data_IF_995688335620
#
_entry.id   IF_995688335620
#
_cell.length_a   1.000
_cell.length_b   1.000
_cell.length_c   1.000
_cell.angle_alpha   90.00
_cell.angle_beta   90.00
_cell.angle_gamma   90.00
#
_symmetry.space_group_name_H-M   'P 1'
#
loop_
_entity.id
_entity.type
_entity.pdbx_description
1 polymer ?
#
# COMPACT_ATOMS: atom_id res chain seq x y z
N UNK A 1 8.20 -2.80 -33.39
CA UNK A 1 7.83 -1.77 -31.87
C UNK A 1 7.01 -2.71 -30.92
N UNK A 2 7.21 -2.60 -29.70
CA UNK A 2 7.07 -3.31 -28.46
C UNK A 2 6.17 -1.74 -28.05
N UNK A 3 4.68 -2.01 -28.08
CA UNK A 3 3.64 -1.41 -27.49
C UNK A 3 3.28 -1.96 -25.98
N UNK A 4 4.08 -0.72 -24.75
CA UNK A 4 3.45 -0.78 -23.61
C UNK A 4 2.68 0.02 -23.21
N UNK A 5 1.37 -0.48 -22.62
CA UNK A 5 0.32 0.31 -21.90
C UNK A 5 0.70 -0.20 -20.42
N UNK A 6 0.69 1.12 -19.55
CA UNK A 6 0.72 1.32 -17.97
C UNK A 6 -0.24 1.41 -17.25
N UNK A 7 -0.88 0.52 -16.26
CA UNK A 7 -1.73 0.44 -15.09
C UNK A 7 -1.27 1.02 -13.91
N UNK A 8 -1.67 2.21 -13.52
CA UNK A 8 -1.04 2.76 -12.40
C UNK A 8 -2.04 2.09 -10.69
N UNK A 9 -1.56 0.84 -11.03
CA UNK A 9 -2.01 -0.07 -10.31
C UNK A 9 -0.94 -1.00 -9.26
N UNK A 10 -1.16 -0.91 -8.07
CA UNK A 10 0.51 -1.58 -7.12
C UNK A 10 0.26 -1.35 -6.08
N UNK A 11 1.39 -1.91 -4.79
CA UNK A 11 0.90 -2.11 -3.76
C UNK A 11 0.77 -1.10 -3.03
N UNK A 12 1.55 0.22 -3.25
CA UNK A 12 1.55 1.71 -2.98
C UNK A 12 0.36 2.21 -3.38
N UNK A 13 -0.85 2.12 -4.41
CA UNK A 13 -1.88 3.07 -4.59
C UNK A 13 -2.56 2.82 -3.07
N UNK A 14 -2.92 4.25 -3.18
CA UNK A 14 -3.93 4.90 -1.79
C UNK A 14 -5.25 4.69 -1.90
N UNK A 15 -5.87 3.93 -1.09
CA UNK A 15 -7.42 4.18 -1.32
C UNK A 15 -7.97 5.39 -0.44
N UNK A 16 -8.69 5.89 -1.15
CA UNK A 16 -9.64 7.16 -0.71
C UNK A 16 -10.96 6.57 -1.23
N UNK A 17 -11.58 7.96 -1.03
CA UNK A 17 -13.34 7.89 -0.65
C UNK A 17 -13.50 9.60 -1.71
N UNK A 18 -14.31 8.82 -2.71
CA UNK A 18 -14.79 10.13 -3.56
C UNK A 18 -15.90 10.96 -3.14
N UNK A 19 -15.69 12.19 -3.39
CA UNK A 19 -17.08 13.34 -3.05
C UNK A 19 -18.44 12.28 -3.21
N UNK A 20 -18.57 11.34 -4.20
CA UNK A 20 -19.83 10.50 -4.22
C UNK A 20 -19.69 9.06 -3.28
N UNK A 21 -18.90 9.02 -2.32
CA UNK A 21 -18.69 8.02 -1.04
C UNK A 21 -18.65 6.96 -1.99
N UNK A 22 -17.73 6.73 -3.45
CA UNK A 22 -17.57 5.48 -3.86
C UNK A 22 -15.53 5.39 -3.18
N UNK A 23 -15.55 4.34 -2.57
CA UNK A 23 -14.22 3.65 -2.56
C UNK A 23 -13.49 3.73 -4.02
N UNK A 24 -11.88 4.28 -3.99
CA UNK A 24 -11.23 4.63 -4.98
C UNK A 24 -9.90 3.83 -4.20
N UNK A 25 -9.32 3.29 -5.47
CA UNK A 25 -7.47 2.50 -5.09
C UNK A 25 -6.99 3.00 -6.23
N UNK A 26 -5.37 4.15 -5.98
CA UNK A 26 -5.25 4.81 -6.94
C UNK A 26 -6.13 6.45 -7.61
N UNK A 27 -5.35 6.47 -8.46
CA UNK A 27 -3.93 6.46 -9.29
C UNK A 27 -2.86 7.29 -8.31
N UNK A 28 -2.96 8.17 -6.88
CA UNK A 28 -2.12 8.77 -6.50
C UNK A 28 -1.47 7.24 -5.46
N UNK A 29 -0.27 7.07 -5.14
CA UNK A 29 0.97 6.15 -4.87
C UNK A 29 1.32 6.96 -3.75
N UNK A 30 1.84 6.25 -2.43
CA UNK A 30 2.77 6.20 -1.13
C UNK A 30 3.93 6.41 -1.65
N UNK A 31 3.95 5.61 -2.90
CA UNK A 31 5.77 5.53 -3.68
C UNK A 31 6.45 4.82 -2.32
N UNK A 32 7.71 4.67 -3.21
CA UNK A 32 8.35 3.31 -1.76
C UNK A 32 8.72 4.04 -1.04
N UNK A 33 8.81 5.50 -0.44
CA UNK A 33 9.30 6.37 0.68
C UNK A 33 8.96 7.87 0.63
N UNK A 34 7.70 7.91 1.55
CA UNK A 34 7.57 7.17 3.10
C UNK A 34 7.06 5.18 2.72
N UNK A 35 6.03 5.31 1.70
CA UNK A 35 5.27 4.08 1.58
C UNK A 35 4.42 4.07 2.22
N UNK A 36 3.75 2.63 2.03
CA UNK A 36 2.63 2.18 2.61
C UNK A 36 3.20 1.94 4.70
N UNK A 37 1.95 2.64 5.03
CA UNK A 37 2.21 2.51 6.54
C UNK A 37 2.69 1.57 7.12
N UNK A 38 2.81 0.17 7.03
CA UNK A 38 3.42 -1.17 7.54
C UNK A 38 4.54 -0.85 7.59
N UNK A 39 5.21 -0.06 6.29
CA UNK A 39 6.68 0.15 6.16
C UNK A 39 7.38 0.53 7.38
N UNK A 40 6.65 1.27 8.56
CA UNK A 40 7.37 2.01 9.09
C UNK A 40 8.21 3.37 9.53
N UNK A 41 8.06 3.92 8.27
CA UNK A 41 8.73 4.80 7.80
C UNK A 41 7.92 6.34 7.43
N UNK A 42 6.81 6.57 8.32
CA UNK A 42 6.09 7.40 8.24
C UNK A 42 5.00 7.68 7.23
N UNK A 43 4.55 6.64 6.46
CA UNK A 43 3.13 6.55 5.78
C UNK A 43 2.13 6.49 6.70
N UNK A 44 1.05 7.49 6.32
CA UNK A 44 0.08 7.52 6.72
C UNK A 44 -1.24 7.54 6.03
N UNK A 45 -1.03 6.99 4.67
CA UNK A 45 -2.11 6.59 4.41
C UNK A 45 -2.46 5.40 3.57
N UNK A 46 -3.84 4.47 4.09
CA UNK A 46 -4.19 3.37 3.28
C UNK A 46 -3.49 3.34 2.14
N UNK A 47 -3.19 2.00 1.93
CA UNK A 47 -2.90 1.63 1.05
C UNK A 47 -3.02 0.22 0.39
N UNK A 48 -2.56 -0.72 -0.84
CA UNK A 48 -2.77 -2.22 -1.12
C UNK A 48 -2.03 -2.69 -0.09
N UNK A 49 -0.55 -2.75 0.15
CA UNK A 49 0.18 -3.30 0.70
C UNK A 49 -0.05 -3.54 2.20
N UNK A 50 -0.75 -2.11 3.04
CA UNK A 50 -1.31 -1.96 4.11
C UNK A 50 -2.40 -3.14 4.61
N UNK A 51 -3.66 -3.12 3.21
CA UNK A 51 -4.41 -4.27 3.08
C UNK A 51 -4.14 -5.72 3.30
N UNK A 52 -3.29 -5.77 2.12
CA UNK A 52 -2.71 -7.24 2.30
C UNK A 52 -1.85 -7.49 3.17
N UNK A 53 -1.14 -7.00 4.13
CA UNK A 53 -0.36 -7.35 5.49
C UNK A 53 -1.82 -7.50 6.40
N UNK A 54 -2.85 -6.76 6.69
CA UNK A 54 -3.76 -6.92 7.35
C UNK A 54 -4.69 -8.47 7.01
N UNK A 55 -4.90 -8.57 6.50
CA UNK A 55 -5.44 -9.88 5.58
C UNK A 55 -4.48 -11.19 5.85
N UNK A 56 -2.90 -10.89 6.08
CA UNK A 56 -2.42 -11.68 5.86
C UNK A 56 -2.01 -12.59 4.98
N UNK A 57 -2.08 -11.93 3.50
CA UNK A 57 -1.64 -12.06 2.21
C UNK A 57 -0.09 -11.94 2.35
N UNK A 58 0.62 -11.26 3.13
CA UNK A 58 1.71 -10.74 3.22
C UNK A 58 2.61 -11.51 4.76
N UNK A 59 3.59 -12.36 4.48
CA UNK A 59 4.42 -12.02 5.86
C UNK A 59 4.95 -11.21 6.26
N UNK A 60 4.68 -10.63 7.76
CA UNK A 60 4.97 -9.49 8.11
C UNK A 60 6.41 -9.42 8.91
N UNK A 61 6.96 -11.03 9.13
CA UNK A 61 8.31 -11.07 9.15
C UNK A 61 9.28 -11.52 8.45
N UNK A 62 8.75 -11.23 7.01
CA UNK A 62 9.49 -11.63 5.84
C UNK A 62 9.00 -10.78 4.53
N UNK A 63 9.78 -9.32 4.34
CA UNK A 63 8.83 -8.55 3.22
C UNK A 63 10.38 -7.78 2.30
N UNK A 64 10.16 -8.16 1.25
CA UNK A 64 11.56 -7.78 0.57
C UNK A 64 12.82 -8.56 0.54
N UNK A 65 12.51 -10.12 0.63
CA UNK A 65 13.33 -10.55 0.47
C UNK A 65 14.30 -11.07 2.06
N UNK A 66 13.47 -9.75 3.01
CA UNK A 66 13.70 -10.26 5.21
C UNK A 66 14.32 -8.78 4.57
N UNK A 67 14.55 -8.17 3.78
CA UNK A 67 15.23 -6.44 4.34
C UNK A 67 14.23 -5.38 4.91
N UNK A 68 12.91 -6.01 5.19
CA UNK A 68 11.93 -5.47 5.88
C UNK A 68 10.78 -6.14 6.70
N UNK A 69 11.04 -5.40 7.84
CA UNK A 69 9.62 -6.57 8.63
C UNK A 69 8.69 -5.16 8.66
N UNK A 70 7.22 -5.94 8.14
CA UNK A 70 6.42 -5.02 8.54
C UNK A 70 5.57 -4.62 9.82
N UNK A 71 4.91 -3.58 10.00
CA UNK A 71 4.21 -2.95 11.20
C UNK A 71 2.46 -3.35 10.72
N UNK A 72 2.47 -4.49 11.42
CA UNK A 72 0.63 -4.87 11.30
C UNK A 72 -0.29 -3.50 12.07
N UNK A 73 0.33 -3.02 12.94
CA UNK A 73 -0.49 -1.98 13.91
C UNK A 73 -0.71 -0.62 13.07
N UNK A 74 0.37 -0.33 12.22
CA UNK A 74 0.28 0.47 11.66
C UNK A 74 -0.71 0.79 10.36
N UNK A 75 -0.53 -0.08 9.76
CA UNK A 75 -1.39 -0.27 8.59
C UNK A 75 -3.24 -0.21 9.32
N UNK A 76 -3.24 -0.78 10.48
CA UNK A 76 -4.66 -0.87 10.82
C UNK A 76 -4.82 0.41 11.50
N UNK A 77 -4.11 1.55 11.68
CA UNK A 77 -4.38 2.70 12.14
C UNK A 77 -4.73 3.91 10.71
N UNK A 78 -4.68 3.01 9.55
CA UNK A 78 -5.11 3.80 8.22
C UNK A 78 -6.46 3.26 7.62
N UNK A 79 -6.79 2.22 7.63
CA UNK A 79 -8.10 1.78 7.52
C UNK A 79 -9.19 1.52 7.72
#
# INVERSE_FOLDING_TARGET
>A
MLDISTIGAGGGSIAWVDPAGQLKVGPQSAGANPGPACYGWGGQEATVTDASVILGYLNPEYFGAGELRLNLEFARKTI
#
